data_IF_209076967152
#
_entry.id   IF_209076967152
#
_cell.length_a   1.000
_cell.length_b   1.000
_cell.length_c   1.000
_cell.angle_alpha   90.00
_cell.angle_beta   90.00
_cell.angle_gamma   90.00
#
_symmetry.space_group_name_H-M   'P 1'
#
loop_
_entity.id
_entity.type
_entity.pdbx_description
1 polymer ?
#
# COMPACT_ATOMS: atom_id res chain seq x y z
N UNK A 1 -0.88 -60.74 -37.48
CA UNK A 1 0.74 -60.53 -37.30
C UNK A 1 1.17 -59.25 -38.33
N UNK A 2 1.56 -58.78 -37.36
CA UNK A 2 3.26 -57.69 -37.91
C UNK A 2 3.60 -57.05 -36.78
N UNK A 3 4.87 -56.83 -36.51
CA UNK A 3 5.69 -56.90 -35.21
C UNK A 3 6.55 -55.78 -35.81
N UNK A 4 6.52 -54.94 -34.29
CA UNK A 4 8.20 -54.22 -33.83
C UNK A 4 7.81 -52.58 -34.56
N UNK A 5 8.37 -51.40 -34.09
CA UNK A 5 9.43 -51.43 -33.39
C UNK A 5 9.06 -49.78 -32.51
N UNK A 6 9.96 -50.26 -31.23
CA UNK A 6 9.71 -48.98 -30.12
C UNK A 6 10.99 -48.00 -30.47
N UNK A 7 10.82 -46.80 -30.84
CA UNK A 7 12.20 -45.46 -30.94
C UNK A 7 12.36 -44.91 -29.62
N UNK A 8 13.44 -44.97 -28.70
CA UNK A 8 13.38 -44.12 -27.78
C UNK A 8 13.76 -42.78 -28.24
N UNK A 9 13.51 -41.79 -27.45
CA UNK A 9 13.37 -40.58 -28.09
C UNK A 9 13.31 -38.81 -27.05
N UNK A 10 14.61 -39.26 -25.92
CA UNK A 10 15.13 -38.05 -25.08
C UNK A 10 14.37 -37.67 -24.28
N UNK A 11 14.80 -37.71 -22.71
CA UNK A 11 14.25 -37.03 -21.63
C UNK A 11 15.00 -35.66 -21.82
N UNK A 12 14.36 -34.36 -21.83
CA UNK A 12 14.60 -33.74 -21.32
C UNK A 12 14.40 -33.17 -20.01
N UNK A 13 15.30 -32.88 -18.79
CA UNK A 13 15.56 -32.91 -17.48
C UNK A 13 15.47 -31.38 -17.03
N UNK A 14 14.07 -30.74 -17.24
CA UNK A 14 14.11 -29.44 -16.49
C UNK A 14 13.93 -29.18 -15.26
N UNK A 15 15.68 -29.41 -14.85
CA UNK A 15 15.80 -28.89 -13.58
C UNK A 15 15.78 -27.33 -12.97
N UNK A 16 14.51 -26.66 -12.31
CA UNK A 16 14.70 -25.71 -11.98
C UNK A 16 13.54 -24.79 -11.39
N UNK A 17 13.01 -24.64 -10.23
CA UNK A 17 12.35 -23.70 -9.28
C UNK A 17 11.17 -24.23 -9.49
N UNK A 18 11.06 -24.80 -7.51
CA UNK A 18 10.25 -24.55 -6.83
C UNK A 18 9.90 -22.75 -6.17
N UNK A 19 9.00 -22.46 -6.91
CA UNK A 19 8.77 -21.06 -6.62
C UNK A 19 8.03 -21.62 -5.67
N UNK A 20 8.02 -21.41 -4.17
CA UNK A 20 7.27 -21.19 -2.95
C UNK A 20 6.31 -20.18 -3.52
N UNK A 21 5.35 -19.66 -3.79
CA UNK A 21 4.13 -18.90 -3.86
C UNK A 21 4.19 -18.74 -1.86
N UNK A 22 5.00 -17.77 -1.61
CA UNK A 22 4.79 -17.35 -0.53
C UNK A 22 3.63 -16.42 -0.11
N UNK A 23 2.29 -17.28 0.46
CA UNK A 23 1.19 -16.48 0.91
C UNK A 23 1.36 -15.34 1.29
N UNK A 24 0.95 -13.99 0.70
CA UNK A 24 0.99 -13.01 1.20
C UNK A 24 -0.30 -12.56 1.93
N UNK A 25 -0.99 -13.38 2.88
CA UNK A 25 -2.02 -13.26 3.86
C UNK A 25 -1.11 -11.80 4.72
N UNK A 26 -1.18 -10.60 3.83
CA UNK A 26 -2.01 -9.34 4.61
C UNK A 26 -3.48 -9.78 5.02
N UNK A 27 -3.66 -9.67 6.33
CA UNK A 27 -4.68 -9.67 7.52
C UNK A 27 -4.74 -8.50 7.06
N UNK A 28 -5.72 -8.24 6.14
CA UNK A 28 -6.43 -6.91 5.84
C UNK A 28 -7.67 -6.54 6.28
N UNK A 29 -7.22 -6.30 7.55
CA UNK A 29 -8.40 -5.67 8.62
C UNK A 29 -8.64 -4.35 8.33
N UNK A 30 -9.93 -3.88 8.09
CA UNK A 30 -9.56 -3.21 7.49
C UNK A 30 -9.74 -1.92 8.84
N UNK A 31 -8.53 -0.68 8.10
CA UNK A 31 -8.41 -0.28 9.14
C UNK A 31 -9.44 1.19 10.00
N UNK A 32 -9.96 1.01 11.11
CA UNK A 32 -10.79 1.98 11.86
C UNK A 32 -10.58 3.33 11.49
N UNK A 33 -11.55 3.67 11.80
CA UNK A 33 -10.92 5.82 12.05
C UNK A 33 -9.97 5.95 13.02
N UNK A 34 -10.16 4.92 13.74
CA UNK A 34 -8.83 5.00 15.20
C UNK A 34 -7.71 5.18 14.75
N UNK A 35 -7.64 3.75 14.13
CA UNK A 35 -5.81 3.64 12.96
C UNK A 35 -5.41 4.82 12.60
N UNK A 36 -6.76 5.33 11.47
CA UNK A 36 -6.34 6.54 10.79
C UNK A 36 -5.64 7.68 11.60
N UNK A 37 -6.85 7.65 12.94
CA UNK A 37 -6.09 8.98 14.17
C UNK A 37 -4.86 9.21 14.73
N UNK A 38 -4.52 7.69 15.19
CA UNK A 38 -3.24 7.46 15.58
C UNK A 38 -1.96 7.84 14.47
N UNK A 39 -2.26 7.12 13.62
CA UNK A 39 -1.20 7.29 12.70
C UNK A 39 -1.11 8.90 12.19
N UNK A 40 -1.96 9.96 12.18
CA UNK A 40 -2.01 11.20 12.04
C UNK A 40 -1.23 11.60 13.48
N UNK A 41 -1.92 11.12 14.55
CA UNK A 41 -0.72 11.67 15.76
C UNK A 41 0.64 11.46 15.71
N UNK A 42 0.82 10.40 14.85
CA UNK A 42 2.75 10.02 14.65
C UNK A 42 3.17 11.18 13.59
N UNK A 43 2.17 11.48 12.48
CA UNK A 43 2.54 11.86 11.51
C UNK A 43 2.74 13.27 11.51
N UNK A 44 1.75 13.58 12.08
CA UNK A 44 1.84 15.36 12.18
C UNK A 44 1.36 15.71 13.46
N UNK A 45 1.05 14.99 14.39
CA UNK A 45 0.78 15.54 15.80
C UNK A 45 -0.75 15.65 16.09
N UNK A 46 -1.59 15.22 15.37
CA UNK A 46 -2.93 15.14 14.83
C UNK A 46 -3.62 16.45 14.41
N UNK A 47 -2.98 17.34 13.61
CA UNK A 47 -3.19 18.29 12.85
C UNK A 47 -3.33 17.87 11.75
N UNK A 48 -4.66 17.81 11.11
CA UNK A 48 -5.15 17.53 9.63
C UNK A 48 -4.93 18.43 8.80
N UNK A 49 -4.95 19.45 8.81
CA UNK A 49 -4.93 20.88 8.36
C UNK A 49 -3.28 21.72 7.98
N UNK A 50 -2.25 20.28 8.90
CA UNK A 50 -0.84 20.84 8.98
C UNK A 50 -0.40 21.19 7.32
N UNK A 51 0.36 22.35 7.77
CA UNK A 51 1.46 22.51 6.37
C UNK A 51 2.30 23.43 6.35
N UNK A 52 3.68 22.88 7.25
CA UNK A 52 4.73 23.02 7.57
C UNK A 52 5.65 24.21 6.55
N UNK A 53 5.63 23.72 5.47
CA UNK A 53 6.51 23.94 4.15
C UNK A 53 7.61 22.72 3.82
N UNK A 54 7.07 21.63 4.60
CA UNK A 54 8.08 20.84 4.28
C UNK A 54 8.20 19.71 3.23
N UNK A 55 7.61 20.31 2.29
CA UNK A 55 6.76 19.62 1.16
C UNK A 55 5.36 18.34 1.12
N UNK A 56 5.23 18.22 2.59
CA UNK A 56 4.12 17.63 2.91
C UNK A 56 2.83 17.83 3.72
N UNK A 57 1.73 17.12 3.42
CA UNK A 57 0.51 17.93 3.93
C UNK A 57 -0.57 17.21 4.62
N UNK A 58 -0.79 18.01 5.34
CA UNK A 58 -2.54 17.05 6.06
C UNK A 58 -1.84 16.31 6.60
N UNK A 59 -2.98 15.48 7.61
CA UNK A 59 -2.93 14.69 8.61
C UNK A 59 -2.14 13.38 9.14
N UNK A 60 -2.14 13.14 7.40
CA UNK A 60 -1.32 12.14 7.04
C UNK A 60 0.33 12.28 6.13
N UNK A 61 0.16 13.37 6.07
CA UNK A 61 1.54 13.59 5.63
C UNK A 61 1.86 13.37 3.96
N UNK A 62 1.14 13.83 3.38
CA UNK A 62 1.23 13.16 2.01
C UNK A 62 1.96 14.05 1.33
N UNK A 63 2.71 13.67 0.15
CA UNK A 63 2.98 14.54 -0.51
C UNK A 63 2.37 15.05 -2.18
N UNK A 64 2.80 15.65 -2.80
CA UNK A 64 1.74 17.01 -3.91
C UNK A 64 1.72 15.80 -4.39
N UNK A 65 2.68 14.85 -5.23
CA UNK A 65 2.12 13.85 -6.37
C UNK A 65 1.70 12.49 -5.83
N UNK A 66 1.83 12.26 -4.25
CA UNK A 66 0.99 10.90 -3.56
C UNK A 66 -0.53 11.51 -4.06
N UNK A 67 -0.32 12.59 -3.25
CA UNK A 67 -2.14 13.12 -3.24
C UNK A 67 -3.07 13.31 -4.33
N UNK A 68 -1.91 13.74 -5.30
CA UNK A 68 -2.37 13.60 -7.08
C UNK A 68 -3.18 12.58 -7.80
N UNK A 69 -1.60 11.61 -7.27
CA UNK A 69 -1.67 10.23 -8.53
C UNK A 69 -2.83 9.69 -7.77
N UNK A 70 -3.42 9.46 -6.32
CA UNK A 70 -4.22 8.99 -5.88
C UNK A 70 -5.74 9.47 -6.01
N UNK A 71 -5.78 10.62 -7.21
CA UNK A 71 -6.82 11.36 -7.03
C UNK A 71 -7.88 12.12 -6.41
N UNK A 72 -6.79 12.73 -5.12
CA UNK A 72 -7.30 13.68 -3.89
C UNK A 72 -7.47 14.89 -4.26
N UNK A 73 -6.95 15.71 -5.97
CA UNK A 73 -7.36 17.05 -6.22
C UNK A 73 -8.95 17.12 -6.23
N UNK A 74 -9.77 16.03 -6.52
CA UNK A 74 -11.16 15.76 -6.79
C UNK A 74 -11.59 16.68 -5.38
N UNK A 75 -11.02 16.83 -4.23
CA UNK A 75 -11.22 16.93 -3.17
C UNK A 75 -10.64 18.81 -2.49
N UNK A 76 -9.41 18.54 -3.06
CA UNK A 76 -8.97 19.14 -2.91
C UNK A 76 -7.45 19.90 -3.65
N UNK A 77 -6.55 20.66 -3.73
CA UNK A 77 -5.49 21.07 -4.53
C UNK A 77 -4.10 20.05 -3.34
N UNK A 78 -4.27 20.53 -2.26
CA UNK A 78 -3.36 19.93 -1.20
C UNK A 78 -3.97 19.06 -0.17
N UNK A 79 -3.39 18.24 0.30
CA UNK A 79 -4.67 17.19 1.77
C UNK A 79 -4.85 18.21 2.72
N UNK A 80 -4.40 19.14 2.94
CA UNK A 80 -4.15 19.65 4.54
C UNK A 80 -5.64 21.02 3.92
N UNK A 81 -5.98 21.14 2.72
CA UNK A 81 -7.41 21.53 2.23
C UNK A 81 -8.05 21.09 2.65
N UNK A 82 -7.74 19.91 2.25
CA UNK A 82 -9.23 18.94 2.12
C UNK A 82 -9.58 18.34 3.49
N UNK A 83 -10.93 17.85 3.76
CA UNK A 83 -11.50 17.23 5.59
C UNK A 83 -10.56 15.92 5.85
N UNK A 84 -10.61 16.12 6.90
CA UNK A 84 -10.28 14.84 8.02
C UNK A 84 -10.60 13.16 6.36
N UNK A 85 -11.59 12.70 6.21
CA UNK A 85 -12.36 12.08 5.85
C UNK A 85 -12.15 11.76 4.35
N UNK A 86 -12.03 12.80 3.39
CA UNK A 86 -11.13 12.81 2.59
C UNK A 86 -10.20 12.78 2.06
N UNK A 87 -9.23 13.09 3.30
CA UNK A 87 -7.73 12.47 3.53
C UNK A 87 -7.78 11.25 3.52
N UNK A 88 -8.29 10.49 4.85
CA UNK A 88 -8.60 9.01 5.23
C UNK A 88 -9.21 8.41 3.92
N UNK A 89 -10.09 8.90 3.10
CA UNK A 89 -10.11 8.17 1.85
C UNK A 89 -9.10 7.86 1.01
N UNK A 90 -8.69 9.49 0.75
CA UNK A 90 -7.10 9.04 -0.48
C UNK A 90 -6.55 8.41 0.14
N UNK A 91 -6.14 7.84 1.41
CA UNK A 91 -4.94 7.22 2.43
C UNK A 91 -5.71 5.98 1.84
N UNK A 92 -6.63 5.30 1.88
CA UNK A 92 -7.18 3.77 1.75
C UNK A 92 -7.07 3.42 0.75
N UNK A 93 -7.04 4.50 -0.58
CA UNK A 93 -6.72 3.96 -1.86
C UNK A 93 -4.97 3.64 -1.71
N UNK A 94 -4.34 4.58 -0.60
CA UNK A 94 -2.55 4.25 -1.27
C UNK A 94 -2.92 3.24 -0.36
N UNK A 95 -2.97 3.09 0.83
CA UNK A 95 -2.61 1.61 0.92
C UNK A 95 -3.18 0.67 0.64
N UNK A 96 -4.61 0.42 0.15
CA UNK A 96 -4.85 -0.40 -0.99
C UNK A 96 -3.73 -0.69 -1.86
N UNK A 97 -3.21 0.20 -2.63
CA UNK A 97 -2.28 -0.14 -3.61
C UNK A 97 -0.67 -0.10 -2.81
N UNK A 98 -0.50 0.29 -2.16
CA UNK A 98 1.41 0.40 -1.83
C UNK A 98 1.00 -0.43 -0.54
N UNK A 99 0.45 -1.02 0.79
CA UNK A 99 0.19 -1.32 1.77
C UNK A 99 0.92 -0.39 2.65
N UNK A 100 1.26 -0.69 4.08
CA UNK A 100 1.69 0.26 4.82
C UNK A 100 2.91 0.97 4.98
N UNK A 101 4.00 0.39 3.86
CA UNK A 101 5.19 1.02 3.39
C UNK A 101 4.89 3.03 3.00
N UNK A 102 3.50 3.26 2.42
CA UNK A 102 4.21 4.09 2.14
C UNK A 102 3.76 5.13 3.78
N UNK A 103 3.61 4.60 4.84
CA UNK A 103 3.65 5.28 6.58
C UNK A 103 4.77 4.61 7.31
N UNK A 104 6.01 4.12 6.28
CA UNK A 104 6.74 3.17 7.01
C UNK A 104 7.21 3.36 8.71
N UNK A 105 7.56 4.45 8.89
CA UNK A 105 7.86 4.23 10.27
C UNK A 105 6.59 4.38 11.23
N UNK A 106 5.46 5.48 10.90
CA UNK A 106 4.60 5.20 12.02
C UNK A 106 3.79 4.47 11.55
N UNK A 107 3.25 3.46 10.98
CA UNK A 107 2.29 2.83 10.54
C UNK A 107 2.67 1.49 11.71
N UNK A 108 4.12 1.23 11.48
CA UNK A 108 4.70 0.16 12.20
C UNK A 108 4.52 0.98 14.09
N UNK A 109 4.94 1.90 14.27
CA UNK A 109 4.80 2.86 15.88
C UNK A 109 3.22 2.44 16.27
N UNK A 110 2.40 2.48 15.10
CA UNK A 110 1.24 2.30 15.85
C UNK A 110 0.15 0.95 15.94
N UNK A 111 1.22 0.13 14.95
CA UNK A 111 0.33 -1.61 14.74
C UNK A 111 -0.17 -1.55 13.60
N UNK A 112 -0.19 -0.75 12.75
CA UNK A 112 -0.29 -1.09 11.63
C UNK A 112 0.76 -1.97 10.49
N UNK A 113 0.15 -2.81 9.69
CA UNK A 113 1.63 -3.82 9.15
C UNK A 113 0.01 -4.68 8.04
#
# INVERSE_FOLDING_TARGET
MRVRALTAGTVLVLTGGLIPATAVSADARPTTLRGWERLAQCESGGNWKINTGNGYYGGLQFSASTWRGFGGTKYARYAHQATKLEQIRTAQDVQARQGWRAWPVCSRKVGLR
#
